data_IF_869627894047
#
_entry.id   IF_869627894047
#
_cell.length_a   1.000
_cell.length_b   1.000
_cell.length_c   1.000
_cell.angle_alpha   90.00
_cell.angle_beta   90.00
_cell.angle_gamma   90.00
#
_symmetry.space_group_name_H-M   'P 1'
#
loop_
_entity.id
_entity.type
_entity.pdbx_description
1 polymer ?
#
# COMPACT_ATOMS: atom_id res chain seq x y z
N UNK A 1 20.72 4.90 -3.45
CA UNK A 1 19.59 4.91 -2.83
C UNK A 1 19.05 4.94 -1.60
N UNK A 2 18.29 6.31 -0.34
CA UNK A 2 18.27 5.88 0.79
C UNK A 2 17.69 4.45 0.89
N UNK A 3 18.01 4.16 2.14
CA UNK A 3 17.86 2.55 2.66
C UNK A 3 15.72 2.76 3.29
N UNK A 4 15.86 3.67 3.05
CA UNK A 4 14.19 3.64 3.44
C UNK A 4 13.74 3.19 2.06
N UNK A 5 13.99 4.00 1.02
CA UNK A 5 13.30 3.66 -0.21
C UNK A 5 13.07 2.39 -0.33
N UNK A 6 14.00 1.30 -0.41
CA UNK A 6 14.30 -0.13 -0.74
C UNK A 6 13.78 -0.88 0.67
N UNK A 7 13.24 -0.18 1.89
CA UNK A 7 12.82 -0.81 3.30
C UNK A 7 11.19 -0.61 2.40
N UNK A 8 11.16 0.17 2.23
CA UNK A 8 9.44 0.41 1.52
C UNK A 8 8.92 -0.31 0.72
N UNK A 9 9.63 -0.63 -0.52
CA UNK A 9 9.15 -1.87 -1.55
C UNK A 9 9.50 -2.74 -0.73
N UNK A 10 10.20 -3.82 0.12
CA UNK A 10 10.02 -5.04 0.46
C UNK A 10 8.92 -5.03 1.67
N UNK A 11 8.74 -3.83 1.94
CA UNK A 11 7.40 -4.05 3.14
C UNK A 11 5.99 -4.20 2.26
N UNK A 12 6.20 -3.50 0.94
CA UNK A 12 5.15 -3.65 0.42
C UNK A 12 4.64 -4.65 -0.30
N UNK A 13 6.34 -5.82 -0.93
CA UNK A 13 5.31 -6.85 -1.49
C UNK A 13 4.69 -7.74 -0.73
N UNK A 14 5.57 -7.68 0.53
CA UNK A 14 5.32 -8.38 1.88
C UNK A 14 3.87 -8.30 2.06
N UNK A 15 3.14 -7.18 2.24
CA UNK A 15 1.66 -6.96 2.50
C UNK A 15 1.11 -7.26 1.63
N UNK A 16 1.47 -6.91 -0.13
CA UNK A 16 0.94 -7.85 -1.24
C UNK A 16 0.74 -8.98 -0.51
N UNK A 17 2.00 -10.21 -0.54
CA UNK A 17 1.81 -11.59 -0.20
C UNK A 17 0.79 -12.09 0.84
N UNK A 18 0.73 -11.27 2.07
CA UNK A 18 -0.09 -11.38 3.03
C UNK A 18 -1.37 -11.11 2.75
N UNK A 19 -2.05 -10.45 1.49
CA UNK A 19 -3.07 -10.24 0.88
C UNK A 19 -3.64 -11.29 0.69
N UNK A 20 -2.94 -11.61 -0.23
CA UNK A 20 -3.23 -12.74 -1.26
C UNK A 20 -3.64 -14.01 -0.37
N UNK A 21 -2.26 -14.31 1.33
CA UNK A 21 -2.90 -15.42 1.76
C UNK A 21 -3.93 -15.05 2.64
N UNK A 22 -4.14 -14.19 2.90
CA UNK A 22 -5.65 -13.86 3.84
C UNK A 22 -6.96 -14.02 2.82
N UNK A 23 -6.79 -13.17 1.68
CA UNK A 23 -8.02 -13.79 0.71
C UNK A 23 -8.21 -15.10 0.72
N UNK A 24 -7.11 -15.91 0.33
CA UNK A 24 -7.07 -17.52 -0.40
C UNK A 24 -7.55 -18.29 0.71
N UNK A 25 -7.51 -17.62 2.63
CA UNK A 25 -7.60 -18.45 3.46
C UNK A 25 -9.34 -17.88 3.74
N UNK A 26 -9.63 -17.42 3.35
CA UNK A 26 -11.17 -16.03 3.72
C UNK A 26 -11.18 -15.46 4.70
N UNK A 27 -9.72 -15.04 5.32
CA UNK A 27 -9.68 -14.29 6.91
C UNK A 27 -10.11 -12.88 6.26
N UNK A 28 -11.54 -12.30 5.83
CA UNK A 28 -11.73 -10.92 5.58
C UNK A 28 -11.35 -9.99 7.01
N UNK A 29 -11.21 -10.51 8.44
CA UNK A 29 -10.48 -9.57 8.98
C UNK A 29 -9.37 -9.29 9.00
N UNK A 30 -8.62 -10.09 8.40
CA UNK A 30 -6.68 -10.17 8.37
C UNK A 30 -7.28 -9.26 6.87
N UNK A 31 -7.62 -9.38 6.11
CA UNK A 31 -7.59 -9.00 4.56
C UNK A 31 -7.70 -7.47 4.79
N UNK A 32 -8.83 -6.81 6.35
CA UNK A 32 -9.06 -5.59 6.26
C UNK A 32 -8.24 -5.00 7.13
N UNK A 33 -6.99 -5.43 7.90
CA UNK A 33 -5.98 -4.71 9.12
C UNK A 33 -5.21 -5.04 7.77
N UNK A 34 -4.96 -5.65 6.74
CA UNK A 34 -3.53 -5.59 6.52
C UNK A 34 -3.35 -4.43 5.24
N UNK A 35 -5.15 -4.19 4.60
CA UNK A 35 -5.36 -2.69 4.02
C UNK A 35 -5.32 -1.78 4.43
N UNK A 36 -5.42 -1.47 5.96
CA UNK A 36 -5.37 -0.50 7.03
C UNK A 36 -3.49 -0.33 7.22
N UNK A 37 -2.91 -1.07 6.86
CA UNK A 37 -1.37 -1.32 7.36
C UNK A 37 -0.82 -0.86 6.00
N UNK A 38 -1.58 -1.11 4.86
CA UNK A 38 -1.01 -0.51 3.39
C UNK A 38 -1.52 0.97 3.63
N UNK A 39 -2.49 1.47 4.09
CA UNK A 39 -2.94 2.85 3.70
C UNK A 39 -1.84 3.42 4.91
N UNK A 40 -1.39 3.25 5.80
CA UNK A 40 -0.94 3.99 7.12
C UNK A 40 0.43 3.90 6.34
N UNK A 41 1.19 2.78 5.63
CA UNK A 41 2.36 2.59 5.31
C UNK A 41 2.12 4.21 3.89
N UNK A 42 1.78 4.36 2.79
CA UNK A 42 1.49 4.85 1.70
C UNK A 42 1.63 6.40 2.52
N UNK A 43 0.61 6.76 3.68
CA UNK A 43 1.23 8.34 4.22
C UNK A 43 2.10 8.62 4.98
N UNK A 44 2.25 7.35 5.67
CA UNK A 44 3.62 7.67 5.98
C UNK A 44 5.28 7.92 4.41
N UNK A 45 4.86 6.76 3.77
CA UNK A 45 6.34 6.96 2.66
C UNK A 45 5.19 8.94 1.51
N UNK A 46 4.69 9.26 1.79
CA UNK A 46 3.96 10.77 0.89
C UNK A 46 4.49 11.73 2.10
N UNK A 47 4.35 11.46 3.25
CA UNK A 47 4.74 12.53 4.52
C UNK A 47 6.58 12.96 4.41
N UNK A 48 7.11 11.69 3.94
CA UNK A 48 8.60 11.72 4.13
C UNK A 48 8.83 11.94 2.39
N UNK A 49 8.12 12.88 1.42
CA UNK A 49 8.56 12.37 0.17
C UNK A 49 9.38 11.72 -0.88
N UNK A 50 8.29 11.15 -0.56
CA UNK A 50 8.87 9.29 -1.37
C UNK A 50 7.62 9.07 -2.12
N UNK A 51 8.03 8.62 -3.52
CA UNK A 51 7.48 8.13 -4.86
C UNK A 51 6.40 7.18 -4.55
N UNK A 52 5.13 7.43 -3.84
CA UNK A 52 3.69 6.79 -3.35
C UNK A 52 2.94 6.15 -4.56
N UNK A 53 3.22 6.38 -5.41
CA UNK A 53 2.34 6.32 -6.84
C UNK A 53 2.15 5.19 -7.08
N UNK A 54 3.18 4.32 -7.10
CA UNK A 54 2.84 2.77 -6.95
C UNK A 54 2.12 2.30 -5.86
N UNK A 55 2.71 2.85 -4.64
CA UNK A 55 1.52 2.00 -3.53
C UNK A 55 -0.10 2.72 -3.90
N UNK A 56 -0.47 3.69 -3.52
CA UNK A 56 -2.02 4.56 -4.24
C UNK A 56 -2.51 3.03 -5.34
N UNK A 57 -1.97 2.96 -5.99
CA UNK A 57 -2.37 1.76 -7.37
C UNK A 57 -2.44 0.83 -6.74
N UNK A 58 -1.83 -0.13 -5.70
CA UNK A 58 -2.12 -1.10 -5.24
C UNK A 58 -3.32 -0.72 -4.32
N UNK A 59 -2.88 0.15 -2.94
CA UNK A 59 -4.37 -0.11 -1.96
C UNK A 59 -5.46 0.15 -2.66
N UNK A 60 -5.67 1.47 -3.68
CA UNK A 60 -6.82 0.95 -4.97
C UNK A 60 -7.36 -0.37 -5.23
N UNK A 61 -6.31 -1.33 -5.85
CA UNK A 61 -6.49 -2.36 -6.54
C UNK A 61 -7.09 -3.21 -5.12
N UNK A 62 -6.75 -2.98 -4.17
CA UNK A 62 -6.93 -3.98 -2.99
C UNK A 62 -7.77 -3.38 -2.35
N UNK A 63 -8.69 -1.98 -1.97
CA UNK A 63 -10.09 -1.79 -1.69
C UNK A 63 -11.07 -1.78 -2.55
N UNK A 64 -10.83 -1.94 -3.85
CA UNK A 64 -11.83 -1.62 -4.81
C UNK A 64 -11.93 -0.12 -5.17
N UNK A 65 -11.14 0.84 -4.54
CA UNK A 65 -11.48 1.92 -4.50
C UNK A 65 -10.81 2.75 -6.40
N UNK A 66 -11.12 3.66 -6.83
CA UNK A 66 -10.32 4.56 -7.74
C UNK A 66 -9.50 4.79 -7.42
N UNK A 67 -8.41 5.07 -8.00
CA UNK A 67 -6.68 5.29 -7.41
C UNK A 67 -7.13 6.67 -7.95
N UNK A 68 -7.26 7.79 -6.94
CA UNK A 68 -7.36 9.14 -7.25
C UNK A 68 -5.95 9.83 -7.00
N UNK A 69 -5.36 9.42 -8.28
CA UNK A 69 -4.11 9.95 -9.11
C UNK A 69 -4.01 11.94 -8.64
N UNK A 70 -3.46 11.92 -7.46
CA UNK A 70 -3.17 13.81 -7.01
C UNK A 70 -2.60 14.30 -8.45
N UNK A 71 -3.16 14.94 -9.46
CA UNK A 71 -2.42 15.41 -10.37
C UNK A 71 -2.02 16.79 -9.28
N UNK A 72 -0.44 16.81 -9.69
CA UNK A 72 0.13 17.89 -9.23
C UNK A 72 0.02 19.55 -9.76
N UNK A 73 -1.06 19.39 -9.88
CA UNK A 73 -1.91 20.94 -10.10
C UNK A 73 -2.46 21.70 -9.14
N UNK A 74 -2.93 21.17 -7.58
CA UNK A 74 -3.41 22.17 -6.85
C UNK A 74 -2.41 22.54 -5.90
#
# INVERSE_FOLDING_TARGET
MSGFAEGLDNKVELLREQLAEAREAGDEFREQALIEELSDTVNIAGENDLDTSELKKVLAAETGTIPVIDDPED
#
